data_IF_840403421220
#
_entry.id   IF_840403421220
#
_cell.length_a   1.000
_cell.length_b   1.000
_cell.length_c   1.000
_cell.angle_alpha   90.00
_cell.angle_beta   90.00
_cell.angle_gamma   90.00
#
_symmetry.space_group_name_H-M   'P 1'
#
loop_
_entity.id
_entity.type
_entity.pdbx_description
1 polymer ?
#
# COMPACT_ATOMS: atom_id res chain seq x y z
N UNK A 1 -14.18 35.01 3.07
CA UNK A 1 -13.98 33.47 3.59
C UNK A 1 -12.92 33.02 3.08
N UNK A 2 -12.05 32.06 3.51
CA UNK A 2 -11.53 30.80 2.26
C UNK A 2 -11.84 29.63 2.16
N UNK A 3 -12.31 29.67 0.46
CA UNK A 3 -13.57 29.04 0.17
C UNK A 3 -12.50 27.05 0.36
N UNK A 4 -13.00 26.66 0.92
CA UNK A 4 -13.03 25.14 0.82
C UNK A 4 -12.97 24.66 -0.51
N UNK A 5 -11.13 24.24 -0.60
CA UNK A 5 -11.52 23.24 -1.63
C UNK A 5 -12.32 21.76 -1.80
N UNK A 6 -13.21 21.65 -2.86
CA UNK A 6 -13.53 20.16 -2.89
C UNK A 6 -13.01 19.11 -2.40
N UNK A 7 -13.95 18.35 -1.66
CA UNK A 7 -13.00 17.01 -1.31
C UNK A 7 -12.70 16.03 -2.19
N UNK A 8 -11.63 15.72 -2.58
CA UNK A 8 -11.16 14.92 -3.40
C UNK A 8 -12.75 13.58 -3.31
N UNK A 9 -12.96 13.32 -4.40
CA UNK A 9 -14.12 12.19 -4.75
C UNK A 9 -13.40 10.70 -3.90
N UNK A 10 -15.07 10.03 -3.52
CA UNK A 10 -14.10 9.08 -2.78
C UNK A 10 -13.35 8.07 -4.06
N UNK A 11 -12.94 7.22 -3.03
CA UNK A 11 -12.08 6.55 -4.33
C UNK A 11 -13.33 5.10 -4.62
N UNK A 12 -13.23 5.11 -6.19
CA UNK A 12 -14.38 4.06 -6.44
C UNK A 12 -13.83 2.69 -6.37
N UNK A 13 -14.96 1.81 -6.03
CA UNK A 13 -14.49 0.17 -5.74
C UNK A 13 -13.54 -0.09 -6.49
N UNK A 14 -13.36 0.54 -8.09
CA UNK A 14 -12.56 -0.41 -8.65
C UNK A 14 -10.77 0.12 -8.50
N UNK A 15 -10.55 1.62 -7.83
CA UNK A 15 -9.48 2.28 -7.33
C UNK A 15 -8.96 1.11 -6.02
N UNK A 16 -9.88 0.19 -5.58
CA UNK A 16 -9.70 -0.46 -3.98
C UNK A 16 -9.03 -2.01 -4.36
N UNK A 17 -9.29 -2.15 -5.91
CA UNK A 17 -8.82 -3.86 -6.84
C UNK A 17 -7.95 -3.56 -6.91
N UNK A 18 -7.44 -2.37 -7.50
CA UNK A 18 -6.06 -2.21 -8.25
C UNK A 18 -4.53 -2.28 -6.93
N UNK A 19 -5.31 -1.33 -5.50
CA UNK A 19 -4.34 -1.65 -4.63
C UNK A 19 -3.87 -2.35 -3.66
N UNK A 20 -4.99 -3.84 -4.19
CA UNK A 20 -4.30 -4.36 -3.08
C UNK A 20 -3.12 -5.02 -3.30
N UNK A 21 -1.91 -5.29 -2.15
CA UNK A 21 -1.06 -5.71 -2.31
C UNK A 21 -1.00 -7.34 -1.56
N UNK A 22 -1.92 -7.73 -2.03
CA UNK A 22 -2.28 -9.33 -1.84
C UNK A 22 -1.87 -10.03 -2.98
N UNK A 23 -2.16 -9.56 -4.51
CA UNK A 23 -2.47 -10.04 -5.65
C UNK A 23 -1.32 -11.31 -5.50
N UNK A 24 -1.81 -12.00 -6.85
CA UNK A 24 -0.78 -13.21 -7.04
C UNK A 24 0.51 -12.78 -7.42
N UNK A 25 0.60 -11.75 -8.25
CA UNK A 25 1.24 -11.07 -9.16
C UNK A 25 2.34 -9.89 -8.46
N UNK A 26 2.16 -9.87 -7.03
CA UNK A 26 2.76 -8.67 -6.23
C UNK A 26 3.78 -10.05 -5.26
N UNK A 27 3.12 -10.91 -4.85
CA UNK A 27 3.76 -12.04 -4.24
C UNK A 27 4.67 -12.78 -5.25
N UNK A 28 4.09 -12.86 -6.58
CA UNK A 28 5.21 -13.96 -7.63
C UNK A 28 7.00 -12.78 -7.70
N UNK A 29 6.32 -11.15 -7.41
CA UNK A 29 7.60 -10.49 -7.95
C UNK A 29 8.23 -10.55 -6.34
N UNK A 30 7.51 -10.42 -5.49
CA UNK A 30 8.45 -10.57 -4.26
C UNK A 30 9.07 -11.41 -4.18
N UNK A 31 8.85 -12.89 -4.38
CA UNK A 31 9.58 -13.72 -4.44
C UNK A 31 10.45 -13.96 -5.42
N UNK A 32 10.94 -13.45 -6.56
CA UNK A 32 11.26 -13.24 -7.52
C UNK A 32 12.51 -12.11 -7.82
N UNK A 33 12.56 -11.13 -6.69
CA UNK A 33 13.42 -10.08 -6.43
C UNK A 33 14.89 -10.91 -5.66
N UNK A 34 15.97 -10.42 -5.92
CA UNK A 34 17.06 -10.84 -5.53
C UNK A 34 16.78 -10.26 -3.68
N UNK A 35 17.65 -11.21 -3.41
CA UNK A 35 17.78 -11.13 -1.74
C UNK A 35 18.22 -9.40 -1.24
N UNK A 36 18.83 -8.68 -1.90
CA UNK A 36 19.73 -7.61 -1.35
C UNK A 36 18.60 -6.59 -2.08
N UNK A 37 17.72 -7.10 -3.11
CA UNK A 37 16.54 -5.58 -3.47
C UNK A 37 15.80 -5.89 -2.76
N UNK A 38 15.38 -3.76 -2.59
CA UNK A 38 14.23 -3.65 -2.21
C UNK A 38 12.94 -3.62 -2.84
N UNK A 39 11.72 -4.07 -2.30
CA UNK A 39 10.86 -4.36 -2.84
C UNK A 39 8.98 -3.53 -1.98
N UNK A 40 8.69 -2.86 -2.63
CA UNK A 40 7.57 -2.05 -1.80
C UNK A 40 6.11 -2.87 -2.71
N UNK A 41 5.54 -3.61 -1.86
CA UNK A 41 4.08 -3.83 -2.47
C UNK A 41 3.40 -2.62 -2.43
N UNK A 42 3.53 -1.95 -1.93
CA UNK A 42 2.47 -0.36 -1.52
C UNK A 42 2.59 0.83 -2.66
N UNK A 43 3.51 0.13 -3.19
CA UNK A 43 4.16 1.70 -4.35
C UNK A 43 3.45 2.34 -4.87
N UNK A 44 2.30 1.84 -5.36
CA UNK A 44 1.17 2.84 -5.65
C UNK A 44 0.36 3.72 -4.89
N UNK A 45 -0.07 3.51 -3.54
CA UNK A 45 0.26 4.23 -2.35
C UNK A 45 0.81 4.89 -2.04
N UNK A 46 1.87 4.84 -1.86
CA UNK A 46 3.36 5.48 -2.16
C UNK A 46 3.29 6.86 -3.10
N UNK A 47 3.13 6.15 -4.15
CA UNK A 47 3.17 7.35 -5.49
C UNK A 47 2.15 8.63 -5.34
N UNK A 48 0.85 7.79 -4.72
CA UNK A 48 -0.18 8.77 -4.54
C UNK A 48 0.19 9.63 -3.18
N UNK A 49 0.77 9.29 -2.14
CA UNK A 49 1.12 9.98 -1.57
C UNK A 49 1.93 11.73 -1.49
N UNK A 50 2.77 10.60 -2.35
CA UNK A 50 3.89 11.51 -3.06
C UNK A 50 3.35 13.04 -4.16
N UNK A 51 2.49 12.53 -4.58
CA UNK A 51 1.63 13.27 -5.59
C UNK A 51 0.51 13.82 -5.24
N UNK A 52 0.13 13.81 -4.14
CA UNK A 52 -0.69 15.02 -3.27
C UNK A 52 0.60 15.91 -2.54
N UNK A 53 1.76 15.22 -1.87
CA UNK A 53 2.11 16.31 -1.60
C UNK A 53 3.45 17.32 -2.50
N UNK A 54 3.71 16.81 -3.78
CA UNK A 54 3.82 18.08 -4.95
C UNK A 54 3.32 19.13 -5.58
N UNK A 55 1.48 18.86 -4.90
CA UNK A 55 0.78 19.30 -5.22
C UNK A 55 0.12 20.28 -4.16
N UNK A 56 0.51 20.37 -3.31
CA UNK A 56 0.13 20.94 -2.13
C UNK A 56 1.81 21.21 -1.40
N UNK A 57 2.72 21.98 -2.02
CA UNK A 57 4.14 22.46 -1.41
C UNK A 57 4.28 21.83 -0.06
N UNK A 58 4.18 20.07 -0.33
CA UNK A 58 4.38 19.31 1.02
C UNK A 58 3.48 19.43 2.11
N UNK A 59 2.46 19.70 2.09
CA UNK A 59 1.57 20.12 3.46
C UNK A 59 1.41 18.57 3.57
N UNK A 60 1.20 18.52 4.92
CA UNK A 60 1.26 16.73 4.94
C UNK A 60 0.01 16.17 5.79
N UNK A 61 -0.76 17.14 6.43
CA UNK A 61 -2.41 17.17 6.97
C UNK A 61 -3.46 16.69 5.61
N UNK A 62 -3.18 17.96 4.53
CA UNK A 62 -4.01 18.00 3.56
C UNK A 62 -3.59 16.26 2.86
N UNK A 63 -2.82 15.67 3.33
CA UNK A 63 -2.15 14.11 2.72
C UNK A 63 -2.09 13.17 3.27
N UNK A 64 -2.68 13.20 4.49
CA UNK A 64 -2.92 11.88 6.05
C UNK A 64 -3.63 10.96 5.15
N UNK A 65 -4.57 10.82 4.66
CA UNK A 65 -5.54 9.80 3.98
C UNK A 65 -4.72 9.07 3.01
N UNK A 66 -4.07 9.57 2.20
CA UNK A 66 -2.95 8.99 1.23
C UNK A 66 -1.83 8.12 2.17
N UNK A 67 -1.24 8.94 3.14
CA UNK A 67 -0.31 8.39 4.23
C UNK A 67 -0.90 6.84 4.75
N UNK A 68 -2.08 7.08 5.22
CA UNK A 68 -2.88 5.94 5.81
C UNK A 68 -3.23 4.77 4.98
N UNK A 69 -3.61 5.08 3.94
CA UNK A 69 -3.85 3.84 2.21
C UNK A 69 -2.30 3.17 2.69
N UNK A 70 -1.19 3.85 2.67
CA UNK A 70 0.00 3.23 2.48
C UNK A 70 0.44 2.67 3.91
N UNK A 71 0.18 3.11 4.88
CA UNK A 71 0.41 2.49 6.04
C UNK A 71 -0.54 1.11 6.36
N UNK A 72 -2.02 0.83 5.92
CA UNK A 72 -2.88 0.21 5.75
C UNK A 72 -2.39 -1.11 4.89
N UNK A 73 -2.15 -0.76 3.92
CA UNK A 73 -1.22 -1.19 2.59
C UNK A 73 -0.33 -2.35 3.47
N UNK A 74 0.71 -1.43 3.88
CA UNK A 74 1.49 -2.10 4.49
C UNK A 74 1.41 -3.45 5.43
N UNK A 75 0.20 -2.81 6.48
CA UNK A 75 -0.09 -3.78 7.71
C UNK A 75 -0.08 -4.84 6.88
N UNK A 76 -1.24 -4.82 5.91
CA UNK A 76 -1.90 -5.97 4.99
C UNK A 76 -1.40 -6.92 4.85
N UNK A 77 0.30 -5.94 3.76
CA UNK A 77 1.05 -7.04 3.60
C UNK A 77 1.86 -7.80 4.32
N UNK A 78 2.03 -7.16 5.60
CA UNK A 78 3.36 -8.29 6.92
C UNK A 78 2.59 -9.04 7.32
N UNK A 79 1.03 -8.78 7.91
CA UNK A 79 0.24 -9.94 8.46
C UNK A 79 -0.18 -11.41 7.80
N UNK A 80 -0.27 -11.11 6.06
CA UNK A 80 -0.64 -12.10 4.96
C UNK A 80 0.90 -12.88 5.04
N UNK A 81 2.28 -12.37 5.05
CA UNK A 81 2.94 -12.63 4.90
C UNK A 81 3.51 -13.72 6.01
N UNK A 82 2.99 -12.72 7.14
CA UNK A 82 3.30 -13.65 8.87
C UNK A 82 2.34 -14.79 9.04
N UNK A 83 1.59 -15.02 8.02
CA UNK A 83 0.27 -15.72 8.34
C UNK A 83 0.51 -16.87 7.20
N UNK A 84 1.38 -16.48 5.99
CA UNK A 84 1.84 -17.78 5.28
C UNK A 84 2.82 -18.04 5.71
N UNK A 85 4.19 -17.65 6.56
CA UNK A 85 5.37 -18.64 6.77
C UNK A 85 4.84 -19.05 8.19
N UNK A 86 3.84 -18.72 8.77
CA UNK A 86 2.69 -19.69 10.06
C UNK A 86 2.49 -20.87 9.71
N UNK A 87 1.58 -20.75 8.10
CA UNK A 87 1.07 -21.79 7.71
C UNK A 87 1.97 -22.90 7.11
N UNK A 88 3.18 -22.15 6.37
CA UNK A 88 4.00 -23.08 6.24
C UNK A 88 4.93 -24.11 7.19
N UNK A 89 5.61 -23.38 8.14
CA UNK A 89 6.11 -23.41 9.33
C UNK A 89 4.95 -25.05 10.05
N UNK A 90 3.27 -24.84 10.09
CA UNK A 90 2.67 -25.42 10.86
C UNK A 90 2.79 -26.70 9.87
N UNK A 91 2.61 -26.48 8.33
CA UNK A 91 2.63 -27.60 7.58
C UNK A 91 3.70 -28.37 7.35
N UNK A 92 4.78 -28.07 7.58
CA UNK A 92 6.27 -28.41 7.64
C UNK A 92 6.13 -29.43 8.94
N UNK A 93 5.76 -29.16 9.94
CA UNK A 93 5.71 -30.06 11.54
C UNK A 93 5.06 -31.18 11.26
N UNK A 94 4.13 -31.32 10.26
CA UNK A 94 3.28 -32.41 10.17
C UNK A 94 4.47 -33.17 9.19
#
# INVERSE_FOLDING_TARGET
MPDTPPAPPAPSNSDRDIEDPLRPETKAKFKAKASSQYFDPCQEAANRSIRCLNRNVGDRDMCSDYFQAYRDCKKKWIEDMKEEKRRKTRMSLF
#
